data_IF_677422428905
#
_entry.id   IF_677422428905
#
_cell.length_a   1.000
_cell.length_b   1.000
_cell.length_c   1.000
_cell.angle_alpha   90.00
_cell.angle_beta   90.00
_cell.angle_gamma   90.00
#
_symmetry.space_group_name_H-M   'P 1'
#
loop_
_entity.id
_entity.type
_entity.pdbx_description
1 polymer ?
#
# COMPACT_ATOMS: atom_id res chain seq x y z
N UNK A 1 21.74 10.72 4.50
CA UNK A 1 20.42 11.09 5.21
C UNK A 1 20.99 12.29 6.79
N UNK A 2 20.30 13.34 6.93
CA UNK A 2 20.57 14.51 7.81
C UNK A 2 19.80 14.01 8.91
N UNK A 3 19.94 14.25 10.25
CA UNK A 3 18.70 13.86 11.20
C UNK A 3 17.37 14.23 11.48
N UNK A 4 17.48 15.40 10.36
CA UNK A 4 15.83 15.72 10.03
C UNK A 4 14.91 15.01 9.43
N UNK A 5 15.89 14.50 8.23
CA UNK A 5 15.35 13.60 7.15
C UNK A 5 15.09 12.10 7.88
N UNK A 6 15.93 11.43 8.76
CA UNK A 6 15.80 10.76 9.30
C UNK A 6 14.43 10.19 10.64
N UNK A 7 14.60 11.61 11.14
CA UNK A 7 13.03 11.65 12.16
C UNK A 7 11.95 12.24 10.62
N UNK A 8 11.84 12.58 9.72
CA UNK A 8 10.91 12.05 8.64
C UNK A 8 10.45 11.16 7.88
N UNK A 9 11.36 10.12 7.69
CA UNK A 9 11.87 9.15 7.55
C UNK A 9 11.07 7.90 8.60
N UNK A 10 11.11 8.51 9.75
CA UNK A 10 10.95 7.23 10.48
C UNK A 10 9.33 7.83 10.63
N UNK A 11 8.51 8.87 9.93
CA UNK A 11 7.01 8.66 10.13
C UNK A 11 6.56 7.59 9.49
N UNK A 12 7.88 6.79 8.70
CA UNK A 12 7.29 5.81 7.50
C UNK A 12 7.64 4.24 8.51
N UNK A 13 6.82 3.93 8.86
CA UNK A 13 7.54 2.78 9.71
C UNK A 13 7.78 1.44 9.07
N UNK A 14 7.89 1.68 7.68
CA UNK A 14 8.40 0.28 7.14
C UNK A 14 9.70 0.73 6.67
N UNK A 15 11.01 0.13 5.69
CA UNK A 15 12.03 0.70 4.66
C UNK A 15 11.51 0.99 4.05
N UNK A 16 11.76 2.26 3.85
CA UNK A 16 11.64 2.86 2.21
C UNK A 16 12.61 2.58 1.53
N UNK A 17 12.13 2.30 0.26
CA UNK A 17 12.91 2.15 -0.89
C UNK A 17 14.03 3.27 -1.04
N UNK A 18 15.43 3.12 -1.41
CA UNK A 18 16.87 3.78 -1.44
C UNK A 18 16.27 5.25 -2.17
N UNK A 19 15.43 5.07 -3.55
CA UNK A 19 14.96 5.95 -4.06
C UNK A 19 13.99 7.32 -3.59
N UNK A 20 12.65 6.74 -2.60
CA UNK A 20 11.45 7.37 -1.88
C UNK A 20 13.10 7.93 -0.84
N UNK A 21 13.67 7.81 -0.15
CA UNK A 21 14.41 8.22 1.07
C UNK A 21 15.50 8.99 0.60
N UNK A 22 15.79 9.35 -0.84
CA UNK A 22 16.83 10.02 -1.71
C UNK A 22 15.83 11.18 -1.96
N UNK A 23 14.49 11.63 -1.88
CA UNK A 23 13.68 12.41 -2.02
C UNK A 23 13.35 13.11 -0.74
N UNK A 24 12.96 12.30 0.06
CA UNK A 24 12.95 13.27 1.71
C UNK A 24 14.36 13.44 1.95
N UNK A 25 15.37 12.93 1.86
CA UNK A 25 16.24 13.66 1.74
C UNK A 25 16.21 15.06 1.00
N UNK A 26 16.08 15.06 -0.26
CA UNK A 26 16.37 16.56 -0.78
C UNK A 26 14.75 17.11 -0.57
N UNK A 27 13.56 16.94 -0.47
CA UNK A 27 12.47 17.72 0.86
C UNK A 27 13.02 18.34 1.55
N UNK A 28 13.80 17.40 2.43
CA UNK A 28 14.36 18.49 3.29
C UNK A 28 15.50 19.16 3.19
N UNK A 29 16.18 19.37 2.21
CA UNK A 29 17.25 20.42 2.11
C UNK A 29 16.28 21.32 1.30
N UNK A 30 15.54 21.36 0.78
CA UNK A 30 14.27 22.35 0.31
C UNK A 30 13.86 23.35 1.45
N UNK A 31 13.53 22.77 2.79
CA UNK A 31 13.21 23.32 3.77
C UNK A 31 11.56 23.11 4.05
N UNK A 32 10.89 21.94 3.13
CA UNK A 32 9.70 21.81 3.58
C UNK A 32 9.76 21.55 5.16
N UNK A 33 8.26 21.18 5.33
CA UNK A 33 7.94 20.74 6.90
C UNK A 33 7.44 19.18 6.53
N UNK A 34 7.95 18.68 7.80
CA UNK A 34 7.46 16.77 7.84
C UNK A 34 5.83 16.61 7.22
N UNK A 35 5.05 17.58 7.80
CA UNK A 35 3.57 16.61 6.74
C UNK A 35 3.84 17.50 5.51
N UNK A 36 4.65 18.14 4.85
CA UNK A 36 4.70 18.31 4.01
C UNK A 36 4.76 17.36 2.48
N UNK A 37 6.26 17.15 3.54
CA UNK A 37 6.95 16.12 3.07
C UNK A 37 6.40 14.82 3.21
N UNK A 38 5.53 13.95 4.16
CA UNK A 38 5.22 13.28 4.22
C UNK A 38 3.87 13.06 3.17
N UNK A 39 2.93 14.05 3.02
CA UNK A 39 2.14 14.38 2.08
C UNK A 39 2.56 14.02 0.69
N UNK A 40 3.13 14.51 0.83
CA UNK A 40 4.01 14.85 -0.94
C UNK A 40 4.41 12.66 -1.29
N UNK A 41 5.25 12.36 -0.18
CA UNK A 41 5.54 11.05 -0.50
C UNK A 41 4.21 10.12 -0.75
N UNK A 42 3.32 10.31 0.02
CA UNK A 42 2.38 9.76 -0.07
C UNK A 42 1.36 10.18 -1.60
N UNK A 43 0.90 11.33 -2.15
CA UNK A 43 0.47 11.20 -3.22
C UNK A 43 1.49 10.66 -4.32
N UNK A 44 2.75 10.75 -4.33
CA UNK A 44 3.67 10.91 -5.55
C UNK A 44 4.06 9.10 -5.37
N UNK A 45 4.21 8.50 -4.32
CA UNK A 45 4.60 6.87 -4.36
C UNK A 45 3.38 6.03 -3.59
N UNK A 46 2.63 6.36 -3.25
CA UNK A 46 0.92 6.08 -2.98
C UNK A 46 -0.18 5.99 -3.73
N UNK A 47 0.46 6.79 -4.95
CA UNK A 47 -0.56 7.10 -5.70
C UNK A 47 -0.80 5.85 -6.80
N UNK A 48 -2.21 5.48 -7.39
CA UNK A 48 -2.29 4.77 -8.32
C UNK A 48 -1.54 4.60 -10.05
N UNK A 49 -1.09 3.89 -10.19
CA UNK A 49 -0.62 3.59 -11.35
C UNK A 49 -1.90 3.00 -12.30
N UNK A 50 -2.32 3.36 -13.19
CA UNK A 50 -3.46 3.72 -14.37
C UNK A 50 -3.14 2.15 -15.56
N UNK A 51 -1.73 2.12 -15.53
CA UNK A 51 -1.50 0.74 -16.80
C UNK A 51 -1.60 -0.01 -16.25
N UNK A 52 -1.27 -0.40 -15.16
CA UNK A 52 -1.36 -1.88 -14.52
C UNK A 52 -2.50 -2.51 -13.84
N UNK A 53 -2.88 -0.93 -13.63
CA UNK A 53 -4.40 -1.45 -13.23
C UNK A 53 -5.74 -1.84 -14.25
N UNK A 54 -5.46 -1.08 -15.28
CA UNK A 54 -6.10 -1.69 -16.62
C UNK A 54 -6.79 -2.99 -17.21
N UNK A 55 -5.40 -3.78 -17.37
CA UNK A 55 -5.88 -5.37 -17.09
C UNK A 55 -6.71 -5.95 -16.37
N UNK A 56 -6.53 -5.51 -15.00
CA UNK A 56 -7.21 -6.20 -14.16
C UNK A 56 -8.91 -5.94 -13.95
N UNK A 57 -8.57 -4.61 -14.15
CA UNK A 57 -9.92 -3.68 -14.67
C UNK A 57 -11.12 -4.40 -15.70
N UNK A 58 -10.07 -4.93 -16.94
CA UNK A 58 -11.15 -5.45 -18.12
C UNK A 58 -10.96 -7.29 -17.68
N UNK A 59 -10.25 -7.77 -17.24
CA UNK A 59 -10.84 -8.80 -16.54
C UNK A 59 -11.99 -8.98 -15.52
N UNK A 60 -11.90 -8.08 -14.68
CA UNK A 60 -12.60 -7.77 -13.98
C UNK A 60 -14.12 -7.50 -14.64
N UNK A 61 -14.82 -6.68 -15.60
CA UNK A 61 -15.45 -6.22 -16.43
C UNK A 61 -15.99 -7.54 -17.33
N UNK A 62 -14.75 -8.48 -17.70
CA UNK A 62 -15.18 -9.58 -18.15
C UNK A 62 -16.05 -10.66 -17.58
N UNK A 63 -15.73 -10.49 -16.03
CA UNK A 63 -16.25 -11.89 -15.39
C UNK A 63 -17.64 -11.50 -14.92
N UNK A 64 -17.49 -9.60 -14.56
CA UNK A 64 -19.16 -9.88 -14.30
C UNK A 64 -20.46 -9.60 -15.50
N UNK A 65 -19.85 -10.01 -16.48
CA UNK A 65 -20.54 -10.09 -17.70
C UNK A 65 -21.26 -11.30 -18.14
N UNK A 66 -20.52 -12.58 -17.65
CA UNK A 66 -20.89 -13.85 -17.27
C UNK A 66 -22.23 -14.09 -16.75
N UNK A 67 -23.16 -14.98 -17.56
CA UNK A 67 -24.32 -15.10 -17.07
C UNK A 67 -24.48 -15.44 -15.42
N UNK A 68 -23.81 -15.99 -15.49
CA UNK A 68 -23.55 -16.50 -14.02
C UNK A 68 -21.99 -15.40 -13.27
N UNK A 69 -21.83 -14.76 -12.70
CA UNK A 69 -20.68 -14.46 -12.35
C UNK A 69 -19.87 -14.88 -11.39
N UNK A 70 -18.99 -15.58 -11.49
CA UNK A 70 -18.32 -15.89 -10.16
C UNK A 70 -17.74 -15.08 -8.80
N UNK A 71 -18.31 -14.99 -7.67
CA UNK A 71 -18.30 -13.82 -6.99
C UNK A 71 -17.04 -14.52 -6.28
N UNK A 72 -16.03 -15.17 -6.36
CA UNK A 72 -14.66 -15.76 -5.84
C UNK A 72 -13.79 -14.87 -6.49
N UNK A 73 -13.99 -15.09 -7.90
CA UNK A 73 -12.98 -14.53 -8.78
C UNK A 73 -13.40 -12.75 -9.48
N UNK A 74 -14.46 -12.15 -9.30
CA UNK A 74 -14.79 -10.97 -9.32
C UNK A 74 -14.14 -10.29 -8.12
N UNK A 75 -14.62 -10.96 -7.23
CA UNK A 75 -13.45 -10.31 -5.54
C UNK A 75 -11.90 -10.78 -5.52
N UNK A 76 -11.47 -11.75 -6.54
CA UNK A 76 -9.97 -12.08 -6.69
C UNK A 76 -9.61 -10.81 -7.88
N UNK A 77 -10.53 -10.25 -8.84
CA UNK A 77 -9.32 -9.69 -10.14
C UNK A 77 -9.96 -7.86 -9.38
N UNK A 78 -11.27 -8.16 -8.61
CA UNK A 78 -10.93 -6.54 -7.71
C UNK A 78 -9.99 -6.03 -6.89
N UNK A 79 -9.76 -6.80 -6.07
CA UNK A 79 -8.39 -7.51 -5.27
C UNK A 79 -7.32 -7.09 -5.84
N UNK A 80 -6.83 -7.42 -7.17
CA UNK A 80 -5.77 -7.63 -8.05
C UNK A 80 -5.34 -6.13 -8.74
N UNK A 81 -6.94 -5.47 -8.76
CA UNK A 81 -6.99 -4.14 -9.51
C UNK A 81 -6.55 -3.03 -8.74
N UNK A 82 -6.61 -3.81 -7.58
CA UNK A 82 -6.46 -2.34 -6.28
C UNK A 82 -5.09 -2.79 -5.92
N UNK A 83 -4.46 -3.81 -5.84
CA UNK A 83 -3.27 -4.25 -5.68
C UNK A 83 -2.05 -3.59 -6.48
N UNK A 84 -2.24 -4.26 -7.61
CA UNK A 84 -1.63 -4.02 -9.03
C UNK A 84 -1.90 -2.67 -9.59
N UNK A 85 -2.68 -2.04 -8.96
CA UNK A 85 -2.95 -0.18 -9.56
C UNK A 85 -1.65 0.29 -9.25
N UNK A 86 -0.98 0.09 -7.81
CA UNK A 86 -0.23 0.61 -7.32
C UNK A 86 1.39 0.16 -7.42
N UNK A 87 2.10 0.97 -8.38
CA UNK A 87 3.39 0.64 -8.77
C UNK A 87 4.90 0.41 -8.04
N UNK A 88 4.30 1.22 -7.39
CA UNK A 88 5.48 2.02 -6.33
C UNK A 88 6.36 1.13 -5.51
N UNK A 89 7.75 0.98 -5.30
CA UNK A 89 8.37 0.16 -4.22
C UNK A 89 8.45 0.55 -3.13
N UNK A 90 7.31 1.49 -2.53
CA UNK A 90 7.25 1.89 -1.40
C UNK A 90 6.07 0.95 -0.65
N UNK A 91 5.10 1.25 -1.72
CA UNK A 91 3.75 0.17 -1.16
C UNK A 91 4.03 -1.71 -1.67
N UNK A 92 5.00 -1.55 -2.32
CA UNK A 92 5.02 -3.09 -2.17
C UNK A 92 6.10 -3.88 -1.10
N UNK A 93 6.77 -2.53 -0.17
CA UNK A 93 7.39 -2.83 0.93
C UNK A 93 6.73 -2.71 2.06
N UNK A 94 5.42 -2.15 1.85
CA UNK A 94 4.60 -2.17 3.09
C UNK A 94 3.81 -3.53 3.14
N UNK A 95 3.69 -3.85 1.69
CA UNK A 95 2.95 -4.99 1.19
C UNK A 95 3.85 -6.38 1.93
N UNK A 96 5.23 -6.51 1.38
CA UNK A 96 5.92 -7.44 1.51
C UNK A 96 6.19 -7.63 3.02
N UNK A 97 6.22 -6.46 4.14
CA UNK A 97 6.50 -6.81 5.06
C UNK A 97 5.26 -6.91 6.14
N UNK A 98 4.12 -6.44 5.44
CA UNK A 98 2.91 -6.98 5.85
C UNK A 98 2.10 -8.90 5.67
N UNK A 99 2.84 -9.37 4.39
CA UNK A 99 3.16 -10.87 4.11
C UNK A 99 3.62 -11.41 4.98
N UNK A 100 5.04 -11.09 5.20
CA UNK A 100 5.87 -11.65 5.96
C UNK A 100 5.42 -12.30 6.96
N UNK A 101 4.48 -11.47 7.64
CA UNK A 101 4.10 -11.34 9.31
C UNK A 101 2.83 -12.08 9.04
N UNK A 102 1.65 -12.36 8.74
CA UNK A 102 0.44 -12.79 8.38
C UNK A 102 0.14 -13.30 6.85
N UNK A 103 -1.33 -14.30 7.19
CA UNK A 103 -2.04 -14.35 5.81
C UNK A 103 -3.36 -13.94 5.97
N UNK A 104 -3.58 -12.58 5.84
CA UNK A 104 -4.65 -11.73 5.41
C UNK A 104 -5.44 -12.18 4.18
N UNK A 105 -6.59 -12.59 4.14
CA UNK A 105 -7.59 -12.98 3.34
C UNK A 105 -7.65 -11.52 2.34
N UNK A 106 -8.55 -11.50 1.46
CA UNK A 106 -8.71 -10.71 0.42
C UNK A 106 -9.43 -9.53 0.59
N UNK A 107 -10.16 -9.56 1.49
CA UNK A 107 -11.34 -8.72 2.26
C UNK A 107 -10.46 -8.15 3.26
N UNK A 108 -9.54 -8.52 3.87
CA UNK A 108 -8.46 -7.67 5.15
C UNK A 108 -7.12 -7.17 4.07
N UNK A 109 -6.44 -6.90 2.35
CA UNK A 109 -6.12 -6.88 1.67
C UNK A 109 -6.70 -5.09 1.58
N UNK A 110 -8.00 -5.84 0.92
CA UNK A 110 -9.05 -4.94 0.49
C UNK A 110 -9.10 -3.74 1.51
N UNK A 111 -9.50 -3.69 2.91
CA UNK A 111 -9.25 -3.18 4.02
C UNK A 111 -8.06 -2.03 4.23
N UNK A 112 -7.01 -3.08 4.21
CA UNK A 112 -5.77 -2.25 4.20
C UNK A 112 -5.35 -1.16 3.21
N UNK A 113 -6.04 -1.83 2.02
CA UNK A 113 -5.51 -1.05 0.71
C UNK A 113 -6.13 0.46 0.87
N UNK A 114 -7.77 0.30 1.41
CA UNK A 114 -8.26 1.41 1.14
C UNK A 114 -8.20 2.17 2.89
N UNK A 115 -7.69 2.12 4.08
CA UNK A 115 -7.13 2.57 4.51
C UNK A 115 -5.78 3.53 4.04
N UNK A 116 -4.82 2.85 3.62
CA UNK A 116 -3.99 3.33 2.57
C UNK A 116 -4.35 4.54 1.80
N UNK A 117 -5.18 4.16 1.49
CA UNK A 117 -5.99 5.51 0.14
C UNK A 117 -6.48 6.64 0.98
N UNK A 118 -7.07 5.91 2.39
CA UNK A 118 -7.25 7.08 3.22
C UNK A 118 -6.93 7.99 3.78
N UNK A 119 -4.98 8.24 3.80
CA UNK A 119 -4.24 8.32 4.71
C UNK A 119 -4.43 7.90 6.63
N UNK A 120 -5.23 6.85 6.63
CA UNK A 120 -4.86 6.28 7.58
C UNK A 120 -4.28 4.85 8.24
N UNK A 121 -3.09 4.67 7.44
CA UNK A 121 -2.37 3.66 7.63
C UNK A 121 -1.15 4.48 7.10
N UNK A 122 -0.34 4.67 8.03
CA UNK A 122 1.69 5.48 7.50
C UNK A 122 2.44 3.86 8.21
N UNK A 123 1.69 2.67 8.63
CA UNK A 123 2.71 1.79 8.99
C UNK A 123 2.51 0.29 8.92
N UNK A 124 3.59 -1.14 8.65
CA UNK A 124 2.92 -1.84 8.88
C UNK A 124 2.34 -2.54 10.44
N UNK A 125 2.58 -1.19 11.43
CA UNK A 125 2.41 -1.61 12.55
C UNK A 125 0.99 -2.14 12.48
N UNK A 126 0.60 -0.61 12.09
CA UNK A 126 -1.16 -0.18 11.91
C UNK A 126 -1.43 -1.29 11.10
N UNK A 127 -0.98 -1.48 10.16
CA UNK A 127 -1.56 -2.64 8.88
C UNK A 127 -2.07 -3.57 10.35
N UNK A 128 -0.78 -4.37 10.59
CA UNK A 128 -0.87 -5.23 11.28
C UNK A 128 -1.80 -5.59 12.80
N UNK A 129 -1.48 -4.28 12.99
CA UNK A 129 -3.12 -4.17 14.36
C UNK A 129 -4.43 -4.14 13.61
N UNK A 130 -4.18 -3.40 12.69
CA UNK A 130 -5.97 -3.76 11.69
C UNK A 130 -5.97 -4.75 11.19
N UNK A 131 -4.91 -5.82 10.74
CA UNK A 131 -5.08 -6.98 10.17
C UNK A 131 -5.85 -8.02 11.96
N UNK A 132 -4.78 -7.82 13.21
CA UNK A 132 -5.04 -8.76 13.94
C UNK A 132 -6.35 -8.35 14.85
N UNK A 133 -6.95 -6.90 14.66
CA UNK A 133 -8.02 -6.81 14.99
C UNK A 133 -9.14 -7.19 14.45
N UNK A 134 -9.06 -7.26 12.83
CA UNK A 134 -10.29 -8.24 11.79
C UNK A 134 -9.51 -9.84 12.12
N UNK A 135 -8.81 -9.88 12.62
CA UNK A 135 -8.76 -12.12 12.50
C UNK A 135 -7.74 -12.42 11.63
N UNK A 136 -6.85 -11.54 11.22
CA UNK A 136 -5.99 -12.11 10.12
C UNK A 136 -5.36 -13.32 11.08
N UNK A 137 -4.63 -14.37 10.31
CA UNK A 137 -3.59 -15.17 11.24
C UNK A 137 -2.47 -15.07 10.89
N UNK A 138 -1.47 -14.59 12.22
CA UNK A 138 -0.28 -14.52 12.13
C UNK A 138 0.28 -16.10 11.23
N UNK A 139 1.65 -15.81 10.75
CA UNK A 139 2.17 -16.99 9.90
C UNK A 139 3.15 -17.64 10.84
N UNK A 140 2.93 -19.03 11.46
CA UNK A 140 4.19 -19.86 12.37
C UNK A 140 5.75 -19.65 11.38
N UNK A 141 6.71 -19.09 11.89
CA UNK A 141 7.99 -19.63 12.08
C UNK A 141 8.01 -20.87 12.20
#
# INVERSE_FOLDING_TARGET
MSEYSEAVAANFFFRLPSDVSFHVDTLCQQGLTEFEIVSFIMETYFGASSELRTPHLDRLRLEMREASPNPAKVATHRTMSLVVGYEHDAWQALLSDVLESYLPSDRQLLTLFEACLSYQIFSSEFARTLLARSGAPRRRF
#
